data_IF_791893016917
#
_entry.id   IF_791893016917
#
_cell.length_a   1.000
_cell.length_b   1.000
_cell.length_c   1.000
_cell.angle_alpha   90.00
_cell.angle_beta   90.00
_cell.angle_gamma   90.00
#
_symmetry.space_group_name_H-M   'P 1'
#
loop_
_entity.id
_entity.type
_entity.pdbx_description
1 polymer ?
#
# COMPACT_ATOMS: atom_id res chain seq x y z
N UNK A 1 1.06 -18.46 3.43
CA UNK A 1 0.68 -16.92 2.74
C UNK A 1 2.23 -16.61 2.21
N UNK A 2 2.72 -16.25 1.12
CA UNK A 2 4.34 -16.10 0.43
C UNK A 2 4.57 -14.74 0.18
N UNK A 3 5.33 -13.70 0.39
CA UNK A 3 5.56 -12.42 -0.05
C UNK A 3 5.53 -11.97 -1.33
N UNK A 4 4.68 -11.07 -1.79
CA UNK A 4 4.80 -11.00 -3.24
C UNK A 4 5.93 -9.84 -3.57
N UNK A 5 6.46 -8.84 -2.73
CA UNK A 5 7.49 -7.88 -2.39
C UNK A 5 7.83 -7.99 -1.05
N UNK A 6 9.16 -7.48 -0.81
CA UNK A 6 9.49 -6.76 0.40
C UNK A 6 10.35 -5.52 -0.07
N UNK A 7 10.89 -4.53 1.02
CA UNK A 7 11.59 -3.43 1.44
C UNK A 7 12.40 -3.81 2.26
N UNK A 8 13.70 -2.95 2.21
CA UNK A 8 14.49 -2.82 3.40
C UNK A 8 14.51 -1.04 3.23
N UNK A 9 14.21 -0.07 4.12
CA UNK A 9 14.21 0.98 4.68
C UNK A 9 14.55 1.34 5.65
N UNK A 10 14.91 2.52 5.97
CA UNK A 10 15.44 3.33 7.36
C UNK A 10 14.45 3.38 8.76
N UNK A 11 13.24 4.14 7.97
CA UNK A 11 12.39 3.93 8.47
C UNK A 11 11.13 3.80 7.68
N UNK A 12 9.95 3.44 8.47
CA UNK A 12 8.42 3.71 8.01
C UNK A 12 7.69 5.03 7.73
N UNK A 13 8.42 6.09 6.85
CA UNK A 13 8.12 7.38 7.18
C UNK A 13 7.58 7.12 5.50
N UNK A 14 6.47 8.70 5.37
CA UNK A 14 5.77 9.45 4.27
C UNK A 14 6.21 8.66 2.98
N UNK A 15 8.11 9.40 3.30
CA UNK A 15 8.75 8.90 1.67
C UNK A 15 8.84 7.83 1.86
N UNK A 16 9.17 6.62 2.36
CA UNK A 16 9.27 5.92 2.36
C UNK A 16 8.15 4.66 2.12
N UNK A 17 6.97 4.66 2.40
CA UNK A 17 5.61 4.39 2.14
C UNK A 17 5.24 4.70 0.38
N UNK A 18 5.81 5.58 0.31
CA UNK A 18 5.39 6.14 -0.83
C UNK A 18 6.41 6.06 -1.92
N UNK A 19 7.13 5.94 -1.71
CA UNK A 19 8.71 5.13 -2.62
C UNK A 19 7.89 3.66 -3.15
N UNK A 20 7.89 2.98 -1.69
CA UNK A 20 7.42 1.24 -1.65
C UNK A 20 5.94 0.73 -2.71
N UNK A 21 5.38 2.10 -2.46
CA UNK A 21 3.60 1.85 -3.18
C UNK A 21 4.12 2.13 -4.72
N UNK A 22 4.45 3.48 -5.07
CA UNK A 22 4.81 3.44 -6.79
C UNK A 22 5.96 2.27 -7.35
N UNK A 23 6.68 1.53 -6.63
CA UNK A 23 7.51 0.77 -7.08
C UNK A 23 6.42 -0.86 -6.90
N UNK A 24 5.37 -0.97 -6.25
CA UNK A 24 4.52 -1.90 -5.95
C UNK A 24 3.74 -2.15 -7.47
N UNK A 25 3.12 -0.50 -7.75
CA UNK A 25 2.00 -0.34 -8.65
C UNK A 25 3.05 -0.59 -9.79
N UNK A 26 4.33 0.19 -10.15
CA UNK A 26 5.08 -0.35 -11.02
C UNK A 26 5.21 -1.78 -11.70
N UNK A 27 5.21 -2.19 -10.84
CA UNK A 27 5.52 -4.09 -10.96
C UNK A 27 3.86 -4.81 -11.19
N UNK A 28 3.13 -4.08 -10.58
CA UNK A 28 1.97 -4.80 -10.37
C UNK A 28 1.08 -4.28 -12.13
N UNK A 29 0.77 -3.08 -12.54
CA UNK A 29 1.15 -2.62 -13.82
C UNK A 29 -0.31 -1.48 -14.00
N UNK A 30 0.01 -0.46 -14.45
CA UNK A 30 -1.65 0.47 -14.76
C UNK A 30 -2.92 0.26 -14.78
N UNK A 31 -3.23 -1.01 -14.72
CA UNK A 31 -4.26 -1.85 -14.44
C UNK A 31 -4.48 -1.66 -12.96
N UNK A 32 -4.10 -1.80 -12.26
CA UNK A 32 -4.43 -1.96 -10.75
C UNK A 32 -4.96 -0.66 -10.06
N UNK A 33 -4.46 0.84 -10.42
CA UNK A 33 -4.46 2.04 -10.04
C UNK A 33 -6.19 2.18 -10.18
N UNK A 34 -7.05 1.92 -11.25
CA UNK A 34 -8.68 2.42 -11.80
C UNK A 34 -8.92 1.11 -10.77
N UNK A 35 -8.93 -0.04 -10.28
CA UNK A 35 -9.74 -1.05 -10.38
C UNK A 35 -10.05 -0.75 -9.18
N UNK A 36 -11.68 -0.48 -9.10
CA UNK A 36 -12.47 -0.61 -7.67
C UNK A 36 -12.96 -1.29 -7.40
N UNK A 37 -12.60 -3.06 -7.63
CA UNK A 37 -12.14 -4.23 -6.79
C UNK A 37 -11.38 -4.05 -6.36
N UNK A 38 -10.38 -3.57 -6.38
CA UNK A 38 -9.16 -3.68 -5.29
C UNK A 38 -9.05 -3.34 -3.54
N UNK A 39 -8.76 -4.14 -3.20
CA UNK A 39 -8.66 -3.96 -1.55
C UNK A 39 -7.25 -3.92 -1.31
N UNK A 40 -6.87 -2.60 -0.62
CA UNK A 40 -5.36 -2.62 0.28
C UNK A 40 -5.68 -2.77 1.45
N UNK A 41 -5.10 -3.79 2.05
CA UNK A 41 -5.31 -4.00 3.76
C UNK A 41 -3.95 -3.78 4.18
N UNK A 42 -3.62 -3.08 5.05
CA UNK A 42 -2.44 -1.88 5.60
C UNK A 42 -2.51 -2.39 7.01
N UNK A 43 -1.99 -2.18 8.13
CA UNK A 43 -2.08 -1.60 9.97
C UNK A 43 -2.04 0.03 9.86
N UNK A 44 -2.53 0.59 10.50
CA UNK A 44 -2.84 1.78 11.12
C UNK A 44 -1.72 3.00 11.03
N UNK A 45 -0.90 2.92 10.27
CA UNK A 45 -0.04 3.81 9.89
C UNK A 45 -0.40 4.97 9.10
N UNK A 46 -0.10 6.18 9.73
CA UNK A 46 -0.27 7.57 8.33
C UNK A 46 0.17 7.55 7.25
N UNK A 47 1.34 7.20 7.12
CA UNK A 47 2.65 6.98 6.03
C UNK A 47 1.78 6.02 5.05
N UNK A 48 1.28 4.70 5.23
CA UNK A 48 0.44 4.27 4.46
C UNK A 48 -0.27 4.44 3.62
N UNK A 49 -1.43 4.83 4.69
CA UNK A 49 -2.63 5.57 4.34
C UNK A 49 -2.78 6.77 3.31
N UNK A 50 -1.69 7.44 3.50
CA UNK A 50 -1.17 8.48 2.36
C UNK A 50 -0.88 8.42 0.93
N UNK A 51 0.26 7.23 1.09
CA UNK A 51 0.75 6.45 0.22
C UNK A 51 -0.50 5.71 -0.57
N UNK A 52 -1.30 5.00 -0.33
CA UNK A 52 -2.46 4.14 -0.95
C UNK A 52 -3.61 4.93 -1.74
N UNK A 53 -3.75 6.13 -1.01
CA UNK A 53 -4.47 6.77 -1.20
C UNK A 53 -4.03 7.79 -2.86
N UNK A 54 -2.79 7.58 -2.40
CA UNK A 54 -2.07 8.49 -4.14
C UNK A 54 -1.52 7.49 -4.74
N UNK A 55 -1.26 6.15 -4.43
CA UNK A 55 -1.17 5.57 -5.78
C UNK A 55 -2.01 4.52 -6.23
N UNK A 56 -3.16 4.22 -5.37
CA UNK A 56 -4.32 3.27 -5.44
C UNK A 56 -5.40 4.35 -5.25
N UNK A 57 -6.07 5.37 -5.91
CA UNK A 57 -7.01 6.28 -5.46
C UNK A 57 -8.29 5.45 -5.52
N UNK A 58 -8.92 4.66 -6.66
CA UNK A 58 -9.51 3.67 -7.00
C UNK A 58 -9.84 2.75 -5.88
N UNK A 59 -8.92 2.36 -5.11
CA UNK A 59 -9.04 1.21 -4.03
C UNK A 59 -9.67 1.13 -2.58
N UNK A 60 -10.36 0.22 -2.81
CA UNK A 60 -11.08 0.31 -0.99
C UNK A 60 -9.57 -0.27 0.05
N UNK A 61 -9.53 0.94 0.52
CA UNK A 61 -8.76 0.85 1.50
C UNK A 61 -9.11 0.38 2.99
N UNK A 62 -8.44 -0.86 3.78
CA UNK A 62 -9.33 -1.06 4.88
C UNK A 62 -7.65 -1.80 5.86
N UNK A 63 -8.30 -1.54 7.51
CA UNK A 63 -7.37 -1.80 8.31
C UNK A 63 -7.32 -3.46 8.91
N UNK A 64 -5.82 -4.03 8.54
CA UNK A 64 -5.80 -5.28 8.95
C UNK A 64 -6.32 -5.23 10.81
N UNK A 65 -7.00 -6.12 10.71
CA UNK A 65 -7.98 -6.97 12.05
C UNK A 65 -6.63 -7.42 12.84
N UNK A 66 -5.74 -8.56 12.09
CA UNK A 66 -4.47 -8.54 13.13
C UNK A 66 -3.91 -8.09 13.60
N UNK A 67 -3.50 -6.76 13.16
CA UNK A 67 -2.96 -5.89 13.78
C UNK A 67 -3.60 -4.70 14.80
N UNK A 68 -5.03 -4.83 14.83
CA UNK A 68 -6.16 -3.93 15.44
C UNK A 68 -5.58 -4.45 16.94
N UNK A 69 -4.87 -3.46 17.55
CA UNK A 69 -5.32 -3.93 19.23
C UNK A 69 -6.77 -3.21 19.79
#
# INVERSE_FOLDING_TARGET
MYPIAFVIVDYENGDSCLWFMQNLFDALGHEYSMRKDLVVCSDRSVSFESAIVEVFPSSCHVYCAYHIK
#
